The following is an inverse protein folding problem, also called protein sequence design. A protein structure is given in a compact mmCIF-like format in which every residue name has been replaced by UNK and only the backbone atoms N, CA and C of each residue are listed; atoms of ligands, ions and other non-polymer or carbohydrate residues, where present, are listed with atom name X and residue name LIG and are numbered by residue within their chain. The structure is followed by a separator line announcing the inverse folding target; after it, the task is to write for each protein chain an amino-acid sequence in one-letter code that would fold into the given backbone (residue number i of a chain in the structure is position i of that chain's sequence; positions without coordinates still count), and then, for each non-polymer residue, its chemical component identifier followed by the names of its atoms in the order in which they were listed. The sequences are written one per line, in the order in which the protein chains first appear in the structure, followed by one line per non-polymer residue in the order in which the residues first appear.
data_IF_744530936672
#
_entry.id   IF_744530936672
#
_cell.length_a   1.000
_cell.length_b   1.000
_cell.length_c   1.000
_cell.angle_alpha   90.00
_cell.angle_beta   90.00
_cell.angle_gamma   90.00
#
_symmetry.space_group_name_H-M   'P 1'
#
loop_
_entity.id
_entity.type
_entity.pdbx_description
1 polymer ?
#
# COMPACT_ATOMS: atom_id res chain seq x y z
N UNK A 1 20.00 -13.76 -7.36
CA UNK A 1 20.32 -12.46 -6.61
C UNK A 1 19.56 -13.00 -5.39
N UNK A 2 20.26 -12.87 -4.56
CA UNK A 2 19.33 -12.84 -3.38
C UNK A 2 19.26 -11.59 -2.31
N UNK A 3 18.10 -11.03 -2.93
CA UNK A 3 17.48 -9.58 -2.29
C UNK A 3 17.21 -9.82 -0.43
N UNK A 4 18.18 -9.49 0.13
CA UNK A 4 17.79 -9.49 1.48
C UNK A 4 16.56 -8.54 1.95
N UNK A 5 15.90 -9.26 2.82
CA UNK A 5 14.43 -8.18 3.01
C UNK A 5 14.79 -6.94 3.42
N UNK A 6 15.95 -6.96 4.03
CA UNK A 6 15.88 -5.60 4.41
C UNK A 6 16.25 -4.53 3.36
N UNK A 7 17.20 -5.18 2.26
CA UNK A 7 17.53 -4.45 0.81
C UNK A 7 16.15 -3.96 0.55
N UNK A 8 15.28 -4.92 -0.07
CA UNK A 8 14.22 -4.57 -0.29
C UNK A 8 12.94 -3.67 0.07
N UNK A 9 13.46 -3.82 1.31
CA UNK A 9 12.30 -2.59 1.86
C UNK A 9 13.02 -1.21 2.18
N UNK A 10 14.61 -1.14 2.07
CA UNK A 10 15.54 0.01 1.85
C UNK A 10 15.67 0.72 0.42
N UNK A 11 15.57 -0.03 -0.63
CA UNK A 11 15.37 -0.09 -2.11
C UNK A 11 13.72 0.82 -2.62
N UNK A 12 12.67 0.32 -1.70
CA UNK A 12 11.10 0.06 -1.76
C UNK A 12 10.97 1.88 -1.18
N UNK A 13 11.69 1.82 0.43
CA UNK A 13 11.52 2.99 1.00
C UNK A 13 12.39 4.15 0.32
N UNK A 14 13.52 4.09 -0.54
CA UNK A 14 13.90 4.99 -1.12
C UNK A 14 13.53 5.63 -2.46
N UNK A 15 12.96 4.43 -2.98
CA UNK A 15 11.94 4.88 -4.40
C UNK A 15 10.75 5.71 -4.21
N UNK A 16 10.05 5.22 -3.12
CA UNK A 16 9.01 6.34 -2.38
C UNK A 16 8.92 7.84 -2.25
N UNK A 17 10.34 7.56 -1.65
CA UNK A 17 10.85 8.85 -1.13
C UNK A 17 10.75 9.92 -2.43
N UNK A 18 11.96 9.45 -3.76
CA UNK A 18 12.21 10.06 -4.55
C UNK A 18 10.92 10.31 -5.59
N UNK A 19 10.27 9.04 -5.40
CA UNK A 19 8.52 9.79 -5.98
C UNK A 19 7.96 10.89 -5.14
N UNK A 20 7.70 11.19 -4.34
CA UNK A 20 6.99 11.95 -3.62
C UNK A 20 8.13 13.53 -3.80
N UNK A 21 9.33 13.64 -3.70
CA UNK A 21 10.14 14.41 -4.09
C UNK A 21 9.63 15.28 -5.42
N UNK A 22 9.72 13.94 -6.44
CA UNK A 22 9.76 14.42 -7.83
C UNK A 22 8.29 14.79 -7.85
N UNK A 23 7.43 14.03 -7.55
CA UNK A 23 5.84 14.56 -7.62
C UNK A 23 5.75 16.01 -6.85
N UNK A 24 6.21 16.69 -5.97
CA UNK A 24 6.09 18.16 -5.34
C UNK A 24 6.80 18.89 -6.14
N UNK A 25 8.01 18.21 -7.45
CA UNK A 25 8.59 19.15 -8.46
C UNK A 25 7.55 19.45 -9.59
N UNK A 26 6.75 18.09 -9.93
CA UNK A 26 6.37 18.28 -10.64
C UNK A 26 5.20 18.59 -10.81
N UNK A 27 4.20 18.63 -9.50
CA UNK A 27 3.47 20.20 -9.08
C UNK A 27 3.59 21.47 -9.02
N UNK A 28 5.09 21.65 -8.84
CA UNK A 28 5.53 23.30 -8.58
C UNK A 28 5.41 23.56 -10.58
N UNK A 29 5.93 22.67 -11.32
CA UNK A 29 6.44 23.01 -12.80
C UNK A 29 5.14 22.58 -13.98
N UNK A 30 4.52 22.01 -13.31
CA UNK A 30 4.07 21.13 -14.72
C UNK A 30 2.60 21.36 -14.26
N UNK A 31 1.42 21.52 -15.31
CA UNK A 31 -0.22 21.85 -15.36
C UNK A 31 -0.49 20.98 -14.99
N UNK A 32 -0.39 19.50 -15.32
CA UNK A 32 -0.76 18.11 -15.00
C UNK A 32 -0.22 17.93 -13.54
N UNK A 33 -0.86 18.00 -12.41
CA UNK A 33 -0.55 17.76 -10.86
C UNK A 33 -0.49 16.22 -10.86
N UNK A 34 0.80 15.74 -10.05
CA UNK A 34 1.02 14.64 -9.63
C UNK A 34 -0.13 13.97 -8.26
N UNK A 35 -0.29 14.94 -7.70
CA UNK A 35 -0.72 14.58 -6.26
C UNK A 35 -2.38 14.73 -6.66
N UNK A 36 -2.77 14.15 -6.22
CA UNK A 36 -4.38 13.85 -6.21
C UNK A 36 -5.05 14.71 -5.75
N UNK A 37 -6.47 14.90 -6.22
CA UNK A 37 -7.27 16.14 -5.66
C UNK A 37 -7.54 16.09 -4.43
N UNK A 38 -7.84 14.77 -3.72
CA UNK A 38 -8.31 14.48 -2.88
C UNK A 38 -7.42 14.76 -1.71
N UNK A 39 -6.30 14.55 -2.15
CA UNK A 39 -5.33 15.03 -0.87
C UNK A 39 -5.06 16.66 -0.46
N UNK A 40 -6.12 17.20 -1.58
CA UNK A 40 -6.21 18.48 -0.94
C UNK A 40 -6.87 18.84 0.01
N UNK A 41 -7.96 18.11 -0.32
CA UNK A 41 -9.44 17.89 0.27
C UNK A 41 -9.17 17.46 2.02
N UNK A 42 -8.34 16.85 1.68
CA UNK A 42 -7.97 16.40 2.83
C UNK A 42 -6.79 17.11 4.22
N UNK A 43 -5.76 17.72 3.23
CA UNK A 43 -5.17 18.81 3.93
C UNK A 43 -5.57 20.35 4.71
N UNK A 44 -7.07 20.57 3.50
CA UNK A 44 -8.28 21.83 3.43
C UNK A 44 -8.65 21.19 4.86
N UNK A 45 -9.19 20.20 5.17
CA UNK A 45 -9.94 19.64 6.11
C UNK A 45 -9.01 19.29 7.85
N UNK A 46 -8.02 18.64 7.54
CA UNK A 46 -6.94 19.15 8.55
C UNK A 46 -6.22 20.61 8.74
N UNK A 47 -6.30 21.42 8.07
CA UNK A 47 -6.20 23.14 8.65
C UNK A 47 -7.33 23.38 9.46
N UNK A 48 -8.30 23.35 8.97
CA UNK A 48 -9.57 23.63 9.85
C UNK A 48 -9.62 22.98 11.31
N UNK A 49 -9.34 21.67 10.94
CA UNK A 49 -9.15 20.90 12.40
C UNK A 49 -7.85 21.61 13.43
N UNK A 50 -6.70 22.22 12.64
CA UNK A 50 -5.54 22.59 13.46
C UNK A 50 -6.39 23.96 13.94
N UNK A 51 -7.24 24.52 12.97
CA UNK A 51 -7.39 26.40 13.68
C UNK A 51 -8.44 26.20 14.74
N UNK A 52 -8.91 24.90 15.01
CA UNK A 52 -10.29 24.63 15.88
C UNK A 52 -11.82 24.51 15.15
N UNK A 53 -11.77 24.79 14.16
CA UNK A 53 -13.13 24.63 13.59
C UNK A 53 -13.36 23.42 12.88
N UNK A 54 -14.58 22.76 12.56
CA UNK A 54 -14.95 21.27 12.25
C UNK A 54 -14.50 20.88 10.78
N UNK A 55 -13.72 19.67 11.00
CA UNK A 55 -13.56 19.71 9.20
C UNK A 55 -14.80 19.44 8.39
N UNK A 56 -15.94 19.30 9.06
CA UNK A 56 -17.26 19.45 7.89
C UNK A 56 -17.24 20.72 7.36
N UNK A 57 -16.41 21.84 8.01
CA UNK A 57 -16.72 23.28 7.21
C UNK A 57 -16.27 22.94 5.40
N UNK A 58 -15.50 22.22 5.47
CA UNK A 58 -15.34 21.86 3.63
C UNK A 58 -16.27 20.60 3.13
N UNK A 59 -17.26 21.52 2.87
CA UNK A 59 -18.53 21.33 2.10
C UNK A 59 -18.11 19.78 1.09
N UNK A 60 -17.10 19.75 0.23
CA UNK A 60 -16.34 18.39 -0.35
C UNK A 60 -15.68 17.34 0.60
N UNK A 61 -15.45 17.39 1.56
CA UNK A 61 -15.38 16.42 2.12
C UNK A 61 -16.00 15.14 2.51
N UNK A 62 -15.66 14.27 2.34
CA UNK A 62 -16.63 12.73 2.15
C UNK A 62 -15.75 11.51 3.50
N UNK A 63 -14.48 11.95 4.23
CA UNK A 63 -13.66 11.32 3.95
C UNK A 63 -14.16 11.00 5.93
N UNK A 64 -13.20 9.72 6.97
CA UNK A 64 -13.43 9.89 8.06
C UNK A 64 -12.83 10.81 9.06
N UNK A 65 -13.55 11.54 9.33
CA UNK A 65 -12.91 12.43 10.53
C UNK A 65 -11.96 11.88 11.26
N UNK A 66 -11.11 11.00 11.71
CA UNK A 66 -10.05 10.38 12.18
C UNK A 66 -8.95 10.80 11.01
N UNK A 67 -9.02 10.83 9.59
CA UNK A 67 -8.18 11.16 8.59
C UNK A 67 -7.91 12.21 8.87
N UNK A 68 -8.91 13.41 8.84
CA UNK A 68 -8.91 15.05 9.22
C UNK A 68 -7.78 15.27 9.94
N UNK A 69 -7.72 14.61 11.43
CA UNK A 69 -6.54 14.80 12.53
C UNK A 69 -5.78 13.99 12.48
N UNK A 70 -5.28 12.68 11.80
CA UNK A 70 -4.22 12.48 11.69
C UNK A 70 -3.28 12.83 10.38
N UNK A 71 -4.10 13.80 9.28
CA UNK A 71 -3.11 14.82 8.72
C UNK A 71 -2.93 16.03 9.11
N UNK A 72 -3.14 16.47 10.34
CA UNK A 72 -2.93 17.88 10.80
C UNK A 72 -1.56 18.25 10.71
N UNK A 73 -0.33 17.27 10.73
CA UNK A 73 0.85 17.48 10.58
C UNK A 73 1.37 17.88 9.27
N UNK A 74 0.21 18.01 8.24
CA UNK A 74 0.23 18.31 6.89
C UNK A 74 0.13 19.65 6.78
N UNK A 75 0.01 20.74 7.70
CA UNK A 75 -0.05 21.89 8.45
C UNK A 75 0.96 22.63 8.92
N UNK A 76 1.19 21.58 9.45
CA UNK A 76 2.18 22.24 11.28
C UNK A 76 4.03 22.13 10.64
N UNK A 77 3.88 20.77 9.21
CA UNK A 77 5.51 20.15 9.66
C UNK A 77 5.65 20.31 7.78
N UNK A 78 5.01 19.50 7.51
CA UNK A 78 4.98 19.95 5.58
C UNK A 78 3.89 18.91 5.02
N UNK A 79 3.45 20.06 3.67
CA UNK A 79 2.24 19.09 2.90
C UNK A 79 2.23 18.17 2.33
N UNK A 80 3.58 17.04 2.39
CA UNK A 80 3.68 16.17 1.94
C UNK A 80 4.01 15.21 3.16
N UNK A 81 3.59 15.67 4.67
CA UNK A 81 3.88 14.38 5.78
C UNK A 81 2.64 13.32 5.34
N UNK A 82 1.14 13.71 4.98
CA UNK A 82 0.32 12.66 4.55
C UNK A 82 0.83 11.62 3.25
N UNK A 83 1.62 12.10 2.30
CA UNK A 83 2.25 11.02 1.52
C UNK A 83 3.32 10.60 1.78
N UNK A 84 4.39 10.73 3.36
CA UNK A 84 4.94 10.20 3.61
C UNK A 84 4.57 8.84 4.96
N UNK A 85 3.18 9.26 5.43
CA UNK A 85 2.25 8.40 6.62
C UNK A 85 1.85 7.23 5.67
N UNK A 86 1.78 7.64 4.44
CA UNK A 86 1.15 6.17 3.60
C UNK A 86 1.96 5.32 2.98
N UNK A 87 3.06 6.44 2.40
CA UNK A 87 3.99 5.27 2.36
C UNK A 87 4.37 4.31 3.27
N UNK A 88 4.93 4.78 4.45
CA UNK A 88 5.19 3.94 5.36
C UNK A 88 4.05 3.12 5.86
N UNK A 89 2.99 3.27 5.69
CA UNK A 89 2.09 2.01 5.94
C UNK A 89 2.07 0.95 4.99
N UNK A 90 2.35 1.27 3.76
CA UNK A 90 2.57 0.44 2.36
C UNK A 90 3.70 -0.42 2.72
N UNK A 91 4.49 0.22 3.41
CA UNK A 91 6.42 -0.41 3.53
C UNK A 91 5.84 -1.53 4.80
N UNK A 92 4.78 -1.33 5.98
CA UNK A 92 4.87 -2.37 6.75
C UNK A 92 3.82 -3.34 6.43
N UNK A 93 2.95 -3.42 5.57
CA UNK A 93 2.05 -3.75 4.76
C UNK A 93 3.16 -5.24 4.39
N UNK A 94 3.75 -4.60 3.38
CA UNK A 94 4.70 -5.48 2.59
C UNK A 94 6.27 -5.92 4.24
N UNK A 95 5.86 -5.56 5.21
CA UNK A 95 6.88 -6.42 6.24
C UNK A 95 5.80 -7.39 6.89
N UNK A 96 4.51 -6.90 6.97
CA UNK A 96 3.46 -7.95 7.47
C UNK A 96 3.23 -8.84 6.49
N UNK A 97 3.37 -9.27 5.57
CA UNK A 97 3.35 -10.22 4.33
C UNK A 97 4.75 -11.05 4.33
N UNK A 98 5.61 -10.91 4.57
CA UNK A 98 7.06 -11.25 4.81
C UNK A 98 7.02 -12.05 6.39
N UNK A 99 6.46 -11.15 7.01
CA UNK A 99 5.98 -12.32 8.57
C UNK A 99 5.26 -13.80 8.38
N UNK A 100 3.88 -13.37 7.40
CA UNK A 100 3.14 -14.15 7.41
C UNK A 100 3.69 -15.10 6.33
N UNK A 101 4.23 -15.15 5.27
CA UNK A 101 5.00 -16.22 4.34
C UNK A 101 5.81 -16.77 5.14
N UNK A 102 6.72 -16.38 5.96
CA UNK A 102 7.64 -16.90 6.93
C UNK A 102 7.09 -17.94 8.12
N UNK A 103 6.02 -17.11 8.28
CA UNK A 103 5.11 -18.92 9.47
C UNK A 103 4.72 -19.55 8.80
N UNK A 104 3.99 -19.40 7.74
CA UNK A 104 3.54 -20.50 6.89
C UNK A 104 4.99 -21.33 6.48
N UNK A 105 6.08 -21.03 6.41
CA UNK A 105 7.31 -21.78 6.15
C UNK A 105 7.35 -22.02 4.17
N UNK A 106 7.24 -20.80 3.83
CA UNK A 106 6.67 -20.73 2.26
C UNK A 106 8.64 -20.55 1.96
N UNK A 107 9.31 -20.69 1.16
CA UNK A 107 10.53 -20.79 0.48
C UNK A 107 11.13 -19.56 0.99
N UNK A 108 12.25 -19.31 0.73
CA UNK A 108 12.57 -17.75 1.15
C UNK A 108 12.89 -17.22 -0.48
N UNK A 109 13.15 -17.46 -1.18
CA UNK A 109 13.32 -16.96 -2.72
C UNK A 109 11.68 -17.28 -3.31
N UNK A 110 11.05 -17.66 -2.66
CA UNK A 110 9.32 -16.85 -2.93
C UNK A 110 8.90 -16.17 -2.18
N UNK A 111 8.98 -15.73 -0.54
CA UNK A 111 8.79 -15.09 0.45
C UNK A 111 9.46 -14.12 -0.34
N UNK A 112 10.56 -13.93 -0.91
CA UNK A 112 11.26 -12.61 -1.45
C UNK A 112 10.58 -11.97 -2.63
N UNK A 113 10.21 -12.92 -3.57
CA UNK A 113 9.67 -12.72 -4.80
C UNK A 113 8.23 -12.13 -4.10
N UNK A 114 7.62 -12.60 -3.52
CA UNK A 114 6.34 -12.14 -3.56
C UNK A 114 6.03 -10.83 -2.73
N UNK A 115 6.94 -10.41 -1.56
CA UNK A 115 7.34 -9.07 -1.24
C UNK A 115 7.87 -7.93 -2.51
N UNK A 116 8.67 -8.52 -2.85
CA UNK A 116 8.87 -7.80 -3.92
C UNK A 116 8.13 -7.24 -4.85
N UNK A 117 6.91 -8.13 -5.20
CA UNK A 117 5.87 -8.02 -6.19
C UNK A 117 5.20 -7.51 -5.25
N UNK A 118 5.08 -7.00 -4.25
CA UNK A 118 3.89 -5.99 -3.44
C UNK A 118 4.85 -4.56 -3.41
N UNK A 119 5.78 -4.40 -3.11
CA UNK A 119 6.61 -3.47 -2.39
C UNK A 119 6.92 -2.42 -4.17
N UNK A 120 7.27 -3.29 -5.07
CA UNK A 120 7.52 -2.54 -6.33
C UNK A 120 6.36 -2.38 -7.78
N UNK A 121 4.62 -3.10 -6.86
CA UNK A 121 3.96 -2.80 -7.77
C UNK A 121 3.86 -1.52 -7.88
N UNK A 122 3.31 -0.90 -9.61
CA UNK A 122 3.31 0.25 -10.09
C UNK A 122 1.98 0.98 -9.76
N UNK A 123 1.41 0.83 -9.52
CA UNK A 123 -0.40 1.14 -9.04
C UNK A 123 -0.09 1.08 -7.55
N UNK A 124 0.22 0.31 -6.81
CA UNK A 124 0.63 0.58 -5.29
C UNK A 124 1.06 2.00 -4.75
N UNK A 125 2.26 1.82 -5.06
CA UNK A 125 2.96 3.15 -5.01
C UNK A 125 2.73 4.20 -5.21
N UNK A 126 2.53 4.44 -6.67
CA UNK A 126 1.95 5.72 -7.07
C UNK A 126 0.72 6.59 -6.15
N UNK A 127 -0.49 5.33 -6.17
CA UNK A 127 -1.19 5.97 -5.36
C UNK A 127 -0.87 5.97 -3.65
N UNK A 128 -0.09 5.13 -3.25
CA UNK A 128 0.42 5.60 -1.78
C UNK A 128 1.39 6.98 -1.87
N UNK A 129 2.26 7.42 -3.14
CA UNK A 129 2.80 8.61 -3.20
C UNK A 129 2.38 9.70 -3.70
N UNK A 130 1.42 9.53 -4.45
CA UNK A 130 0.33 10.64 -4.99
C UNK A 130 -0.61 11.70 -3.40
N UNK A 131 -0.47 10.87 -2.75
CA UNK A 131 -1.57 10.86 -1.75
C UNK A 131 -2.54 10.66 -1.39
N UNK A 132 -3.28 9.73 -2.43
CA UNK A 132 -4.92 8.96 -2.37
C UNK A 132 -4.96 7.79 -1.18
N UNK A 133 -5.62 8.46 -0.20
CA UNK A 133 -5.70 7.36 1.28
C UNK A 133 -7.18 6.64 1.10
N UNK A 134 -8.12 6.90 -0.22
CA UNK A 134 -8.78 5.83 -0.68
C UNK A 134 -8.14 4.74 -1.13
N UNK A 135 -7.56 4.25 -1.75
CA UNK A 135 -6.10 3.44 -2.21
C UNK A 135 -5.61 2.88 -0.70
N UNK A 136 -4.75 3.98 -0.18
CA UNK A 136 -4.23 2.69 1.37
C UNK A 136 -4.80 2.57 1.92
N UNK A 137 -6.41 3.11 2.34
CA UNK A 137 -7.01 2.42 3.37
C UNK A 137 -7.61 1.47 2.82
N UNK A 138 -8.43 1.05 1.66
CA UNK A 138 -8.45 0.02 0.95
C UNK A 138 -7.58 -1.47 0.79
N UNK A 139 -6.31 -0.93 0.78
CA UNK A 139 -5.22 -1.93 0.97
C UNK A 139 -4.86 -2.43 2.14
N UNK A 140 -4.76 -1.62 3.35
CA UNK A 140 -4.81 -1.86 4.29
C UNK A 140 -6.08 -2.26 5.59
N UNK A 141 -7.33 -2.26 5.16
CA UNK A 141 -8.13 -2.54 5.83
C UNK A 141 -8.77 -4.03 5.15
N UNK A 142 -8.80 -4.31 4.11
CA UNK A 142 -8.84 -5.92 4.04
C UNK A 142 -8.18 -6.93 4.43
N UNK A 143 -6.67 -6.42 4.99
CA UNK A 143 -5.75 -7.02 5.39
C UNK A 143 -6.63 -7.79 7.36
N UNK A 144 -7.58 -6.53 7.85
CA UNK A 144 -8.47 -7.21 8.93
C UNK A 144 -9.74 -7.97 8.73
N UNK A 145 -10.54 -7.62 7.57
CA UNK A 145 -11.81 -8.46 7.37
C UNK A 145 -11.77 -9.42 6.23
N UNK A 146 -11.14 -8.98 5.09
CA UNK A 146 -11.05 -10.21 4.26
C UNK A 146 -9.63 -9.93 3.36
N UNK A 147 -8.51 -10.46 3.41
CA UNK A 147 -6.84 -10.57 2.64
C UNK A 147 -7.27 -9.98 1.40
N UNK A 148 -6.89 -9.03 0.50
CA UNK A 148 -7.21 -9.07 -1.23
C UNK A 148 -6.13 -9.96 -1.31
N UNK A 149 -6.63 -11.14 -2.31
CA UNK A 149 -5.88 -12.36 -3.05
C UNK A 149 -5.40 -11.70 -4.01
N UNK A 150 -4.71 -11.28 -4.35
CA UNK A 150 -3.28 -11.08 -5.86
C UNK A 150 -2.94 -12.25 -6.24
N UNK A 151 -3.08 -13.02 -6.98
CA UNK A 151 -2.96 -13.94 -8.09
C UNK A 151 -1.32 -13.14 -9.10
N UNK A 152 -0.44 -13.87 -8.90
CA UNK A 152 0.42 -14.34 -9.29
C UNK A 152 0.91 -15.29 -9.79
N UNK A 153 0.73 -15.36 -11.36
CA UNK A 153 1.02 -16.81 -11.78
C UNK A 153 2.86 -16.90 -12.05
N UNK A 154 3.33 -18.19 -11.89
CA UNK A 154 4.82 -18.53 -11.92
C UNK A 154 5.66 -18.08 -12.94
N UNK A 155 5.28 -17.73 -14.05
CA UNK A 155 5.63 -17.33 -15.25
C UNK A 155 5.83 -15.53 -15.69
N UNK A 156 5.22 -15.03 -14.12
CA UNK A 156 5.18 -13.49 -14.48
C UNK A 156 4.21 -12.40 -14.91
N UNK A 157 2.97 -13.23 -15.77
CA UNK A 157 1.90 -13.02 -15.93
C UNK A 157 0.73 -12.07 -15.40
N UNK A 158 0.30 -11.16 -15.26
CA UNK A 158 -1.16 -10.65 -14.42
C UNK A 158 -2.44 -11.36 -14.39
N UNK A 159 -3.07 -12.21 -13.77
CA UNK A 159 -4.07 -12.88 -13.70
C UNK A 159 -4.97 -12.21 -12.85
N UNK A 160 -5.39 -10.90 -12.80
CA UNK A 160 -6.37 -10.15 -11.89
C UNK A 160 -6.80 -10.14 -10.37
N UNK A 161 -7.62 -10.02 -10.71
CA UNK A 161 -7.93 -9.71 -8.63
C UNK A 161 -9.59 -10.22 -8.61
N UNK A 162 -9.98 -11.58 -8.17
CA UNK A 162 -11.12 -11.44 -7.77
C UNK A 162 -11.24 -11.62 -5.84
N UNK A 163 -12.73 -11.53 -5.55
CA UNK A 163 -13.54 -11.21 -4.58
C UNK A 163 -13.85 -12.97 -3.80
N UNK A 164 -12.90 -13.22 -3.03
CA UNK A 164 -13.43 -14.50 -2.32
C UNK A 164 -14.03 -14.78 -1.34
N UNK A 165 -15.24 -15.64 -1.06
CA UNK A 165 -16.12 -15.59 -0.39
C UNK A 165 -16.28 -16.53 1.23
N UNK A 166 -15.06 -17.02 1.42
CA UNK A 166 -14.46 -17.94 2.52
C UNK A 166 -12.82 -17.30 3.48
N UNK A 167 -13.46 -17.56 4.57
CA UNK A 167 -12.55 -16.76 5.42
C UNK A 167 -10.87 -17.71 5.69
N UNK A 168 -10.82 -18.61 4.87
CA UNK A 168 -9.47 -19.39 4.78
C UNK A 168 -8.55 -19.12 3.45
N UNK A 169 -7.22 -18.82 3.52
CA UNK A 169 -6.56 -18.43 2.66
C UNK A 169 -6.15 -17.61 2.11
N UNK A 170 -4.72 -16.76 2.77
CA UNK A 170 -4.40 -15.92 2.23
C UNK A 170 -3.76 -16.62 1.15
N UNK A 171 -3.98 -16.59 -0.11
CA UNK A 171 -3.30 -17.46 -1.08
C UNK A 171 -3.12 -16.42 -2.24
N UNK A 172 -1.74 -16.15 -1.86
CA UNK A 172 -1.38 -15.48 -3.19
C UNK A 172 -0.88 -16.88 -3.85
N UNK A 173 -2.25 -17.09 -4.51
CA UNK A 173 -1.96 -18.31 -5.50
C UNK A 173 -0.81 -18.25 -6.69
N UNK A 174 0.66 -18.54 -6.23
CA UNK A 174 1.51 -19.24 -6.81
C UNK A 174 1.21 -20.60 -7.17
N UNK A 175 0.50 -21.03 -8.41
CA UNK A 175 0.50 -22.58 -9.26
C UNK A 175 -0.71 -23.04 -9.81
N UNK A 176 -0.53 -23.63 -10.82
CA UNK A 176 -0.95 -24.67 -10.95
C UNK A 176 -0.25 -25.63 -11.00
N UNK A 177 1.35 -25.52 -11.01
CA UNK A 177 2.10 -27.15 -11.21
C UNK A 177 2.75 -27.41 -10.06
N UNK A 178 2.62 -26.80 -9.07
CA UNK A 178 3.07 -27.45 -7.42
C UNK A 178 2.16 -27.36 -6.10
N UNK A 179 1.03 -27.37 -7.06
CA UNK A 179 0.05 -27.09 -5.51
C UNK A 179 -0.47 -28.52 -5.45
N UNK A 180 -0.32 -29.22 -6.81
CA UNK A 180 -1.02 -30.71 -6.60
C UNK A 180 0.00 -31.57 -6.12
N UNK A 181 1.54 -31.67 -6.17
CA UNK A 181 2.44 -32.16 -5.40
C UNK A 181 2.41 -32.11 -3.49
N UNK A 182 1.96 -30.63 -3.34
CA UNK A 182 1.98 -30.29 -1.83
C UNK A 182 0.99 -30.54 -1.16
N UNK A 183 -0.12 -30.95 -2.13
CA UNK A 183 -1.61 -31.17 -1.40
C UNK A 183 -1.37 -32.50 -1.45
N UNK A 184 -0.85 -33.33 -1.88
CA UNK A 184 -0.89 -35.22 -1.85
C UNK A 184 -0.05 -35.17 -0.46
N UNK A 185 1.10 -34.37 -0.14
CA UNK A 185 1.28 -34.63 1.11
C UNK A 185 0.97 -33.97 2.62
N UNK A 186 -0.08 -34.47 2.45
CA UNK A 186 -0.91 -33.50 3.72
C UNK A 186 -2.09 -34.26 3.64
N UNK A 187 -3.13 -35.14 3.06
CA UNK A 187 -3.65 -35.82 2.78
C UNK A 187 -3.35 -37.28 3.11
N UNK A 188 -2.11 -37.87 3.57
CA UNK A 188 -1.58 -39.06 4.18
C UNK A 188 -1.19 -38.93 5.40
#
# INVERSE_FOLDING_TARGET
MDFSFRSLLIIAALFRLILIIYGEWQDAHMEVRYTDIDYIVFSDAASLVASGKSHFERSTYRYSPLLAYLLVPNFIIHRSWGKLLVSAADLLVGFFVHCILKKRKVPEDLNSYCVAAWLFNPFTFTIGTCGNFGGAVDSCLPLWKRPPVLFLCADGSFCGIQQGHNSTVLCVVLLPVACNSALEQYEN
#
